data_IF_583408268642
#
_entry.id   IF_583408268642
#
_cell.length_a   1.000
_cell.length_b   1.000
_cell.length_c   1.000
_cell.angle_alpha   90.00
_cell.angle_beta   90.00
_cell.angle_gamma   90.00
#
_symmetry.space_group_name_H-M   'P 1'
#
loop_
_entity.id
_entity.type
_entity.pdbx_description
1 polymer ?
#
# COMPACT_ATOMS: atom_id res chain seq x y z
N UNK A 1 -6.30 19.42 -0.24
CA UNK A 1 -7.89 19.43 0.36
C UNK A 1 -8.30 21.24 -0.01
N UNK A 2 -8.33 21.29 -1.02
CA UNK A 2 -8.94 22.51 -1.09
C UNK A 2 -9.89 22.89 -2.26
N UNK A 3 -11.15 21.62 -1.91
CA UNK A 3 -12.52 21.99 -3.04
C UNK A 3 -13.34 21.35 -2.38
N UNK A 4 -13.85 21.36 -0.98
CA UNK A 4 -14.57 21.17 -0.22
C UNK A 4 -15.63 22.29 0.71
N UNK A 5 -14.30 23.22 0.65
CA UNK A 5 -14.92 23.96 1.60
C UNK A 5 -15.94 25.35 0.66
N UNK A 6 -15.61 25.64 -1.09
CA UNK A 6 -16.97 26.32 -1.75
C UNK A 6 -18.72 25.51 -1.71
N UNK A 7 -18.67 24.29 -1.20
CA UNK A 7 -20.12 24.09 -1.28
C UNK A 7 -20.90 23.99 -0.34
N UNK A 8 -20.73 24.65 0.73
CA UNK A 8 -20.97 25.18 1.96
C UNK A 8 -21.39 26.77 2.09
N UNK A 9 -20.45 27.57 1.11
CA UNK A 9 -20.85 29.05 0.89
C UNK A 9 -21.62 29.00 0.18
N UNK A 10 -22.14 28.59 -1.00
CA UNK A 10 -23.61 28.47 -1.97
C UNK A 10 -24.98 28.08 -1.14
N UNK A 11 -25.10 27.17 0.12
CA UNK A 11 -26.14 26.98 0.78
C UNK A 11 -26.67 28.00 2.09
N UNK A 12 -25.87 28.85 2.60
CA UNK A 12 -25.90 29.80 2.85
C UNK A 12 -26.77 31.30 2.29
N UNK A 13 -26.89 31.22 0.94
CA UNK A 13 -27.47 32.54 0.13
C UNK A 13 -28.98 32.06 0.05
N UNK A 14 -29.83 30.83 -0.14
CA UNK A 14 -31.07 30.77 -0.03
C UNK A 14 -32.44 31.39 0.54
N UNK A 15 -31.54 32.14 1.98
CA UNK A 15 -32.63 32.23 2.81
C UNK A 15 -32.63 33.94 2.95
N UNK A 16 -33.44 34.49 1.97
CA UNK A 16 -33.56 36.08 2.06
C UNK A 16 -34.55 36.16 0.81
N UNK A 17 -35.85 35.14 0.61
CA UNK A 17 -36.79 35.99 -0.50
C UNK A 17 -38.16 36.40 0.55
N UNK A 18 -37.67 37.63 0.44
CA UNK A 18 -38.47 38.73 1.10
C UNK A 18 -39.90 38.75 0.16
N UNK A 19 -41.01 37.70 0.43
CA UNK A 19 -42.47 37.81 0.07
C UNK A 19 -42.99 39.14 -0.03
N UNK A 20 -43.35 40.46 -0.79
CA UNK A 20 -43.43 41.39 -1.09
C UNK A 20 -45.07 41.30 -1.79
N UNK A 21 -46.07 41.04 -0.33
CA UNK A 21 -47.44 41.59 -0.67
C UNK A 21 -47.83 42.50 -1.42
N UNK A 22 -48.27 42.69 -2.60
CA UNK A 22 -48.81 43.50 -3.73
C UNK A 22 -50.21 43.44 -3.15
N UNK A 23 -50.47 44.06 -2.32
CA UNK A 23 -51.98 44.71 -1.43
C UNK A 23 -51.80 45.70 -1.88
N UNK A 24 -52.32 46.11 -3.20
CA UNK A 24 -52.83 47.55 -3.83
C UNK A 24 -54.52 47.55 -3.93
N UNK A 25 -55.35 47.72 -3.02
CA UNK A 25 -56.51 49.07 -3.19
C UNK A 25 -57.58 48.86 -1.96
N UNK A 26 -57.52 49.85 -1.76
CA UNK A 26 -58.74 50.07 -0.62
C UNK A 26 -58.91 51.39 -0.90
N UNK A 27 -59.75 52.37 -1.22
CA UNK A 27 -61.32 52.69 -0.58
C UNK A 27 -62.03 53.61 -1.81
N UNK A 28 -63.30 52.96 -1.12
CA UNK A 28 -64.59 53.03 -1.92
C UNK A 28 -65.80 53.19 -0.91
N UNK A 29 -65.82 54.34 -0.40
CA UNK A 29 -67.11 55.06 0.11
C UNK A 29 -68.21 53.85 0.90
N UNK A 30 -68.33 54.12 2.14
CA UNK A 30 -69.73 53.50 3.14
C UNK A 30 -70.72 53.47 2.90
N UNK A 31 -71.50 52.19 3.04
CA UNK A 31 -72.46 52.02 2.82
C UNK A 31 -73.21 50.73 4.10
N UNK A 32 -73.47 51.34 5.04
CA UNK A 32 -74.33 50.80 5.88
C UNK A 32 -75.41 50.12 5.62
N UNK A 33 -75.67 48.96 6.54
CA UNK A 33 -76.68 48.09 7.01
C UNK A 33 -76.84 46.71 7.88
N UNK A 34 -77.95 47.16 8.60
CA UNK A 34 -78.83 46.07 9.23
C UNK A 34 -78.35 44.91 10.72
N UNK A 35 -78.07 45.27 11.65
CA UNK A 35 -78.05 44.02 13.08
C UNK A 35 -78.67 42.52 12.31
N UNK A 36 -77.79 41.88 12.08
CA UNK A 36 -78.14 40.36 12.72
C UNK A 36 -77.18 39.78 13.77
N UNK A 37 -77.90 39.21 14.76
CA UNK A 37 -77.27 38.84 15.98
C UNK A 37 -75.75 38.05 15.85
N UNK A 38 -74.67 38.56 16.71
CA UNK A 38 -74.03 37.98 16.82
C UNK A 38 -74.19 37.00 17.65
N UNK A 39 -74.52 35.65 17.63
CA UNK A 39 -73.90 34.75 18.59
C UNK A 39 -72.19 34.65 18.53
N UNK A 40 -71.42 35.03 19.40
CA UNK A 40 -70.49 34.84 19.60
C UNK A 40 -69.72 33.12 19.42
N UNK A 41 -69.31 32.60 18.58
CA UNK A 41 -68.84 31.62 18.19
C UNK A 41 -68.31 30.76 19.95
N UNK A 42 -68.97 30.02 20.50
CA UNK A 42 -68.77 29.42 21.71
C UNK A 42 -66.87 28.34 21.47
N UNK A 43 -66.26 29.17 21.97
CA UNK A 43 -65.16 27.87 21.98
C UNK A 43 -64.19 27.74 20.93
N UNK A 44 -63.52 28.32 20.56
CA UNK A 44 -62.46 28.34 19.89
C UNK A 44 -60.86 27.99 20.63
N UNK A 45 -60.63 28.07 22.01
CA UNK A 45 -59.77 27.94 22.81
C UNK A 45 -59.56 26.47 22.50
N UNK A 46 -59.78 25.19 22.95
CA UNK A 46 -59.59 24.05 22.73
C UNK A 46 -59.40 23.61 21.50
N UNK A 47 -59.29 24.12 20.52
CA UNK A 47 -58.70 23.71 18.93
C UNK A 47 -56.92 24.53 18.94
N UNK A 48 -57.26 25.62 19.82
CA UNK A 48 -55.77 26.29 19.85
C UNK A 48 -54.99 25.32 20.80
N UNK A 49 -55.36 25.03 22.14
CA UNK A 49 -54.72 24.31 22.70
C UNK A 49 -54.57 22.80 22.39
N UNK A 50 -55.46 21.99 21.46
CA UNK A 50 -55.22 21.03 20.59
C UNK A 50 -53.93 21.09 19.69
N UNK A 51 -53.95 22.08 19.04
CA UNK A 51 -52.81 22.28 18.00
C UNK A 51 -51.68 22.71 18.51
N UNK A 52 -51.64 23.27 19.56
CA UNK A 52 -50.08 23.48 20.69
C UNK A 52 -49.67 22.61 21.04
N UNK A 53 -50.92 21.38 21.66
CA UNK A 53 -50.10 20.19 22.21
C UNK A 53 -49.74 18.94 21.17
N UNK A 54 -50.12 19.26 20.17
CA UNK A 54 -50.15 18.17 18.90
C UNK A 54 -48.52 18.86 18.73
N UNK A 55 -47.80 19.80 18.18
CA UNK A 55 -47.14 20.90 17.78
C UNK A 55 -45.73 20.76 18.92
N UNK A 56 -46.29 20.28 20.74
CA UNK A 56 -45.15 20.00 21.46
C UNK A 56 -44.34 18.60 21.30
N UNK A 57 -45.56 17.74 21.39
CA UNK A 57 -45.70 16.41 20.91
C UNK A 57 -44.62 15.92 19.66
N UNK A 58 -45.07 17.11 18.53
CA UNK A 58 -44.20 16.35 17.63
C UNK A 58 -42.85 16.93 17.76
N UNK A 59 -42.57 18.46 18.03
CA UNK A 59 -41.79 18.49 18.49
C UNK A 59 -40.42 17.70 19.66
N UNK A 60 -40.96 17.28 20.56
CA UNK A 60 -40.45 15.90 21.43
C UNK A 60 -39.76 15.11 20.72
N UNK A 61 -40.80 14.33 19.72
CA UNK A 61 -40.62 12.97 18.94
C UNK A 61 -39.33 13.22 18.39
N UNK A 62 -39.69 14.33 17.14
CA UNK A 62 -38.40 14.49 16.16
C UNK A 62 -37.15 15.01 17.08
N UNK A 63 -37.16 15.42 18.27
CA UNK A 63 -36.20 15.54 18.80
C UNK A 63 -35.35 14.32 19.89
N UNK A 64 -36.32 13.29 20.25
CA UNK A 64 -35.79 12.40 20.62
C UNK A 64 -35.23 11.27 19.60
N UNK A 65 -35.80 11.69 18.57
CA UNK A 65 -35.77 10.82 16.69
C UNK A 65 -34.46 10.97 16.52
N UNK A 66 -33.84 12.47 16.53
CA UNK A 66 -32.54 13.28 16.36
C UNK A 66 -31.14 12.85 17.41
N UNK A 67 -31.52 12.62 18.69
CA UNK A 67 -30.83 12.58 19.57
C UNK A 67 -30.21 10.94 19.42
N UNK A 68 -31.54 9.78 19.40
CA UNK A 68 -31.36 8.11 19.10
C UNK A 68 -30.23 8.35 18.04
N UNK A 69 -30.73 9.29 16.83
CA UNK A 69 -29.45 8.71 15.60
C UNK A 69 -28.22 9.36 15.98
N UNK A 70 -27.84 10.49 17.01
CA UNK A 70 -27.03 10.90 17.10
C UNK A 70 -26.14 9.96 17.78
N UNK A 71 -26.87 9.37 18.52
CA UNK A 71 -26.10 8.34 19.88
C UNK A 71 -25.86 6.96 18.94
N UNK A 72 -26.87 6.49 17.83
CA UNK A 72 -25.95 5.75 17.12
C UNK A 72 -25.21 5.66 16.17
N UNK A 73 -24.54 6.68 15.49
CA UNK A 73 -23.79 7.81 15.09
C UNK A 73 -22.37 7.93 16.06
N UNK A 74 -22.64 7.89 17.20
CA UNK A 74 -21.73 8.21 18.53
C UNK A 74 -21.09 6.70 18.46
N UNK A 75 -22.18 5.50 18.60
CA UNK A 75 -21.60 4.50 18.55
C UNK A 75 -20.85 3.76 17.59
N UNK A 76 -21.62 3.63 16.03
CA UNK A 76 -20.32 3.07 15.30
C UNK A 76 -19.01 3.73 14.88
N UNK A 77 -18.87 4.85 15.42
CA UNK A 77 -18.02 5.76 15.83
C UNK A 77 -16.94 5.67 16.84
N UNK A 78 -17.21 5.30 17.60
CA UNK A 78 -16.68 4.50 18.74
C UNK A 78 -16.34 3.02 18.01
N UNK A 79 -17.26 2.29 17.72
CA UNK A 79 -16.62 1.08 17.41
C UNK A 79 -15.80 1.21 16.12
N UNK A 80 -15.78 2.03 15.36
CA UNK A 80 -14.63 2.06 14.08
C UNK A 80 -13.43 2.45 14.57
N UNK A 81 -13.37 3.47 15.77
CA UNK A 81 -12.11 3.75 16.46
C UNK A 81 -11.19 2.71 17.28
N UNK A 82 -11.90 1.46 17.99
CA UNK A 82 -11.46 0.80 18.65
C UNK A 82 -11.30 -0.72 17.49
N UNK A 83 -11.53 -0.63 16.56
CA UNK A 83 -11.09 -1.89 15.96
C UNK A 83 -10.00 -0.85 14.81
N UNK A 84 -10.22 0.12 14.47
CA UNK A 84 -9.03 0.74 13.86
C UNK A 84 -7.80 0.60 15.06
N UNK A 85 -7.33 1.19 15.96
CA UNK A 85 -6.93 0.82 17.57
C UNK A 85 -6.36 -0.58 17.39
N UNK A 86 -7.43 -1.72 17.75
CA UNK A 86 -7.06 -3.20 17.27
C UNK A 86 -6.17 -3.91 16.47
N UNK A 87 -6.70 -2.77 14.73
CA UNK A 87 -5.83 -3.46 13.73
C UNK A 87 -4.36 -3.08 13.77
N UNK A 88 -3.95 -1.33 14.11
CA UNK A 88 -2.76 -0.91 14.25
C UNK A 88 -2.30 -1.69 15.28
N UNK A 89 -2.36 -2.43 16.48
CA UNK A 89 -1.84 -2.61 17.37
C UNK A 89 -1.35 -3.93 16.88
N UNK A 90 -1.98 -4.66 16.43
CA UNK A 90 -2.58 -5.99 15.77
C UNK A 90 -0.96 -6.07 14.69
N UNK A 91 -1.27 -5.30 13.77
CA UNK A 91 -0.29 -5.06 12.85
C UNK A 91 1.26 -4.41 12.74
N UNK A 92 1.38 -3.79 13.55
CA UNK A 92 3.08 -3.54 14.57
C UNK A 92 2.99 -4.57 15.41
N UNK A 93 2.06 -5.06 15.89
CA UNK A 93 2.99 -6.68 16.66
C UNK A 93 3.53 -7.52 16.02
N UNK A 94 2.57 -7.48 14.53
CA UNK A 94 2.87 -8.39 13.55
C UNK A 94 4.51 -8.02 12.65
N UNK A 95 4.44 -6.83 12.62
CA UNK A 95 5.65 -6.52 11.85
C UNK A 95 7.15 -6.17 12.83
N UNK A 96 6.57 -6.06 14.05
CA UNK A 96 7.55 -6.37 15.47
C UNK A 96 8.14 -7.59 14.90
N UNK A 97 7.44 -8.39 15.21
CA UNK A 97 7.66 -10.14 15.35
C UNK A 97 8.62 -10.25 13.85
N UNK A 98 7.73 -10.30 12.31
CA UNK A 98 8.91 -10.41 11.29
C UNK A 98 10.37 -9.43 11.28
N UNK A 99 10.12 -8.46 11.82
CA UNK A 99 11.58 -7.51 12.05
C UNK A 99 12.54 -8.33 13.01
N UNK A 100 12.53 -9.10 14.15
CA UNK A 100 12.56 -9.73 15.26
C UNK A 100 13.47 -10.96 14.11
N UNK A 101 12.68 -11.33 13.41
CA UNK A 101 12.94 -12.86 12.89
C UNK A 101 13.64 -12.65 11.69
N UNK A 102 13.44 -11.66 11.04
CA UNK A 102 15.06 -10.53 9.72
C UNK A 102 16.52 -10.81 10.90
N UNK A 103 16.08 -10.35 11.62
CA UNK A 103 17.48 -9.95 12.77
C UNK A 103 17.72 -11.45 13.02
N UNK A 104 17.18 -12.29 13.37
CA UNK A 104 18.07 -13.42 14.05
C UNK A 104 18.57 -14.24 12.90
N UNK A 105 17.84 -13.73 11.49
CA UNK A 105 18.43 -14.80 9.91
C UNK A 105 19.56 -14.10 9.94
N UNK A 106 19.71 -12.54 9.78
CA UNK A 106 21.45 -12.18 9.38
C UNK A 106 22.08 -12.30 10.74
N UNK A 107 21.95 -11.87 12.19
CA UNK A 107 23.05 -12.78 13.02
C UNK A 107 23.23 -13.86 12.25
N UNK A 108 22.71 -15.12 12.46
CA UNK A 108 22.91 -16.21 12.00
C UNK A 108 23.76 -16.49 10.63
N UNK A 109 23.28 -15.67 9.74
CA UNK A 109 24.16 -15.68 8.36
C UNK A 109 25.81 -15.23 8.64
N UNK A 110 25.39 -14.07 9.35
CA UNK A 110 27.11 -13.38 10.04
C UNK A 110 27.69 -14.50 10.37
N UNK A 111 27.41 -15.35 11.50
CA UNK A 111 27.78 -16.20 12.59
C UNK A 111 28.65 -17.12 11.01
N UNK A 112 27.45 -17.77 10.05
CA UNK A 112 27.77 -18.66 8.90
C UNK A 112 29.60 -18.11 7.92
N UNK A 113 28.79 -16.73 7.66
CA UNK A 113 30.02 -16.06 6.69
C UNK A 113 31.37 -16.01 7.53
N UNK A 114 31.42 -15.64 8.90
CA UNK A 114 32.46 -15.45 9.55
C UNK A 114 33.42 -17.14 9.75
N UNK A 115 32.82 -17.99 10.13
CA UNK A 115 32.80 -19.53 9.92
C UNK A 115 33.83 -19.80 8.75
N UNK A 116 33.10 -19.65 7.80
CA UNK A 116 33.80 -19.66 6.58
C UNK A 116 35.46 -19.00 6.16
N UNK A 117 34.65 -17.80 6.56
CA UNK A 117 36.28 -16.78 6.61
C UNK A 117 37.14 -17.50 7.04
N UNK A 118 37.32 -17.93 8.60
CA UNK A 118 38.16 -18.88 9.26
C UNK A 118 38.71 -19.76 8.74
N UNK A 119 37.43 -20.58 7.91
CA UNK A 119 38.11 -21.94 7.37
C UNK A 119 39.41 -21.74 5.99
N UNK A 120 38.69 -20.56 5.16
CA UNK A 120 39.01 -20.31 4.41
C UNK A 120 40.68 -19.99 4.60
N UNK A 121 40.94 -19.32 5.78
CA UNK A 121 42.24 -18.80 6.18
C UNK A 121 43.12 -20.28 6.77
N UNK A 122 42.34 -20.87 7.10
CA UNK A 122 43.22 -22.00 7.79
C UNK A 122 43.90 -22.57 6.61
N UNK A 123 43.05 -22.93 5.43
CA UNK A 123 42.88 -23.87 4.17
C UNK A 123 44.45 -22.99 3.33
N UNK A 124 44.31 -21.62 3.27
CA UNK A 124 45.12 -20.58 2.59
C UNK A 124 46.74 -21.37 3.57
N UNK A 125 46.48 -21.09 4.78
CA UNK A 125 48.03 -21.29 5.48
C UNK A 125 48.36 -23.02 5.34
N UNK A 126 47.48 -23.49 5.00
CA UNK A 126 48.39 -25.62 5.00
C UNK A 126 48.38 -25.15 3.12
N UNK A 127 47.57 -24.80 2.21
CA UNK A 127 48.31 -24.38 0.64
C UNK A 127 49.60 -23.91 1.14
N UNK A 128 50.13 -23.14 1.20
CA UNK A 128 51.12 -21.77 1.55
C UNK A 128 52.03 -22.57 2.26
N UNK A 129 51.53 -23.56 3.49
CA UNK A 129 52.53 -24.88 3.84
C UNK A 129 53.38 -25.93 2.63
N UNK A 130 51.92 -26.16 1.98
CA UNK A 130 52.45 -27.61 0.86
C UNK A 130 52.65 -26.72 -0.22
N UNK A 131 52.55 -25.29 -0.53
CA UNK A 131 53.28 -24.83 -1.91
C UNK A 131 54.86 -24.63 -1.27
N UNK A 132 55.41 -24.69 -0.30
CA UNK A 132 56.64 -24.75 -0.02
C UNK A 132 57.60 -25.71 0.15
N UNK A 133 56.83 -26.85 0.40
CA UNK A 133 57.80 -27.69 0.73
C UNK A 133 57.63 -28.62 -1.16
N UNK A 134 56.92 -28.49 -1.79
CA UNK A 134 57.21 -29.07 -3.08
C UNK A 134 57.08 -28.36 -4.59
N UNK A 135 58.53 -27.63 -4.41
CA UNK A 135 58.45 -26.84 -6.16
C UNK A 135 58.42 -27.66 -7.04
N UNK A 136 57.94 -27.32 -8.42
CA UNK A 136 58.08 -28.01 -9.21
C UNK A 136 59.45 -28.62 -9.57
N UNK A 137 60.81 -28.20 -9.20
CA UNK A 137 62.29 -28.73 -9.27
C UNK A 137 62.43 -29.59 -8.38
N UNK A 138 61.85 -30.34 -7.32
CA UNK A 138 61.93 -31.39 -6.65
C UNK A 138 61.12 -32.46 -7.46
N UNK A 139 59.84 -32.31 -7.33
CA UNK A 139 58.95 -33.29 -8.66
C UNK A 139 59.84 -33.69 -9.99
N UNK A 140 60.50 -32.85 -10.65
CA UNK A 140 61.58 -32.95 -11.63
C UNK A 140 62.74 -33.66 -11.41
N UNK A 141 62.65 -34.19 -9.81
CA UNK A 141 64.16 -34.49 -9.33
C UNK A 141 63.94 -36.10 -9.25
N UNK A 142 62.14 -36.42 -9.10
CA UNK A 142 61.75 -37.58 -8.50
C UNK A 142 61.69 -37.88 -10.19
N UNK A 143 63.14 -39.23 -10.44
CA UNK A 143 62.79 -39.57 -11.74
C UNK A 143 61.72 -40.30 -12.34
N UNK A 144 60.82 -40.35 -13.30
CA UNK A 144 59.79 -41.80 -13.22
C UNK A 144 60.62 -42.34 -14.44
N UNK A 145 61.10 -43.32 -13.95
CA UNK A 145 61.35 -44.61 -14.85
C UNK A 145 60.76 -44.59 -15.85
N UNK A 146 61.41 -44.62 -17.09
CA UNK A 146 61.03 -44.14 -18.15
C UNK A 146 59.77 -45.28 -18.62
N UNK A 147 59.06 -44.53 -19.53
CA UNK A 147 57.95 -45.82 -19.79
C UNK A 147 57.63 -44.57 -21.23
N UNK A 148 58.59 -44.76 -22.64
CA UNK A 148 57.68 -44.89 -23.98
C UNK A 148 56.58 -44.30 -23.99
N UNK A 149 55.96 -43.23 -24.36
CA UNK A 149 55.44 -43.02 -26.06
C UNK A 149 54.75 -41.85 -26.57
N UNK A 150 55.38 -41.09 -27.78
CA UNK A 150 54.96 -40.51 -28.58
C UNK A 150 53.72 -39.10 -28.28
N UNK A 151 54.28 -38.16 -28.84
CA UNK A 151 53.72 -36.80 -28.39
C UNK A 151 52.47 -36.99 -29.90
N UNK A 152 51.36 -35.83 -29.53
CA UNK A 152 51.61 -35.05 -30.74
C UNK A 152 51.02 -33.92 -30.88
N UNK A 153 51.87 -32.86 -31.14
CA UNK A 153 51.96 -31.29 -31.53
C UNK A 153 50.49 -30.89 -32.00
N UNK A 154 50.19 -29.92 -31.22
CA UNK A 154 49.06 -29.02 -31.71
C UNK A 154 49.50 -27.88 -31.12
N UNK A 155 49.75 -26.81 -32.68
CA UNK A 155 50.06 -25.39 -32.48
C UNK A 155 48.83 -24.67 -31.69
N UNK A 156 49.19 -23.78 -30.77
CA UNK A 156 48.32 -22.47 -30.28
C UNK A 156 48.15 -21.55 -31.33
N UNK A 157 46.53 -21.82 -31.86
CA UNK A 157 45.50 -20.68 -32.58
C UNK A 157 45.40 -19.37 -31.30
N UNK A 158 45.52 -18.23 -32.02
CA UNK A 158 45.10 -16.99 -31.13
C UNK A 158 44.37 -16.29 -31.83
N UNK A 159 42.51 -17.28 -31.84
CA UNK A 159 41.74 -16.52 -32.48
C UNK A 159 40.71 -16.97 -30.78
N UNK A 160 39.76 -16.08 -30.19
CA UNK A 160 39.13 -16.32 -29.29
C UNK A 160 37.46 -17.26 -29.83
N UNK A 161 37.82 -19.28 -30.04
CA UNK A 161 36.75 -19.37 -30.35
C UNK A 161 35.62 -19.01 -29.88
N UNK A 162 34.61 -18.54 -31.17
CA UNK A 162 33.32 -18.30 -30.69
C UNK A 162 32.51 -19.17 -30.38
N UNK A 163 32.07 -19.20 -28.94
CA UNK A 163 31.63 -20.04 -27.61
C UNK A 163 30.05 -19.77 -28.32
N UNK A 164 29.18 -20.66 -28.28
CA UNK A 164 27.98 -20.26 -29.25
C UNK A 164 27.24 -21.06 -27.52
N UNK A 165 26.59 -20.85 -26.63
CA UNK A 165 25.83 -20.60 -25.70
C UNK A 165 24.37 -20.99 -26.45
N UNK A 166 23.85 -22.37 -25.86
CA UNK A 166 23.12 -22.97 -26.46
C UNK A 166 21.75 -22.66 -25.03
N UNK A 167 20.28 -22.35 -25.21
CA UNK A 167 19.53 -22.05 -23.95
C UNK A 167 18.31 -23.14 -24.01
N UNK A 168 18.81 -24.10 -22.52
CA UNK A 168 18.04 -25.12 -22.45
C UNK A 168 16.62 -24.70 -22.18
N UNK A 169 15.72 -25.29 -23.13
CA UNK A 169 14.39 -24.99 -23.09
C UNK A 169 13.32 -26.03 -22.39
N UNK A 170 13.91 -27.42 -21.73
CA UNK A 170 13.68 -28.26 -21.46
C UNK A 170 12.83 -27.86 -20.04
N UNK A 171 12.89 -27.11 -19.39
CA UNK A 171 11.66 -26.46 -18.30
C UNK A 171 11.08 -25.49 -18.56
N UNK A 172 10.79 -25.36 -19.75
CA UNK A 172 9.85 -23.97 -20.02
C UNK A 172 8.77 -24.72 -20.46
N UNK A 173 7.91 -23.80 -20.02
CA UNK A 173 6.14 -24.70 -20.37
C UNK A 173 5.93 -24.33 -21.90
N UNK A 174 5.40 -25.60 -22.38
CA UNK A 174 5.03 -25.25 -23.56
C UNK A 174 4.58 -23.97 -23.94
N UNK A 175 3.63 -23.34 -23.05
CA UNK A 175 3.05 -22.11 -23.67
C UNK A 175 4.00 -21.17 -24.03
N UNK A 176 5.26 -21.04 -23.44
CA UNK A 176 6.45 -19.89 -23.21
C UNK A 176 7.19 -20.13 -24.16
N UNK A 177 7.25 -21.29 -24.84
CA UNK A 177 8.85 -22.16 -25.64
C UNK A 177 9.12 -20.93 -26.77
N UNK A 178 7.51 -20.37 -27.28
CA UNK A 178 8.11 -19.46 -28.19
C UNK A 178 8.69 -18.11 -27.62
N UNK A 179 8.59 -17.77 -26.80
CA UNK A 179 8.97 -16.42 -26.06
C UNK A 179 9.98 -16.54 -25.45
N UNK A 180 10.96 -17.35 -25.15
CA UNK A 180 12.07 -17.87 -24.57
C UNK A 180 13.27 -17.82 -26.00
N UNK A 181 13.18 -16.54 -26.61
CA UNK A 181 14.06 -16.05 -27.71
C UNK A 181 15.21 -15.43 -27.15
N UNK A 182 16.71 -15.67 -27.51
CA UNK A 182 17.75 -15.60 -27.03
C UNK A 182 17.73 -13.56 -26.71
N UNK A 183 17.34 -13.40 -27.85
CA UNK A 183 16.89 -11.43 -27.94
C UNK A 183 15.87 -10.90 -26.59
N UNK A 184 14.84 -11.67 -26.26
CA UNK A 184 13.67 -11.54 -25.07
C UNK A 184 14.89 -12.00 -23.90
N UNK A 185 15.28 -12.91 -23.75
CA UNK A 185 15.80 -13.49 -22.98
C UNK A 185 17.30 -12.03 -22.55
N UNK A 186 17.82 -11.56 -23.19
CA UNK A 186 18.85 -10.74 -23.14
C UNK A 186 18.01 -9.54 -22.79
N UNK A 187 17.56 -8.88 -23.07
CA UNK A 187 16.89 -7.87 -22.90
C UNK A 187 16.50 -7.69 -21.51
N UNK A 188 15.32 -9.03 -20.97
CA UNK A 188 14.92 -9.29 -19.65
C UNK A 188 16.06 -8.96 -18.66
N UNK A 189 16.71 -10.15 -18.94
CA UNK A 189 18.27 -9.40 -18.25
C UNK A 189 18.71 -8.74 -17.96
N UNK A 190 19.10 -7.53 -19.18
CA UNK A 190 19.64 -6.36 -18.75
C UNK A 190 18.65 -5.75 -18.10
N UNK A 191 16.87 -5.51 -18.37
CA UNK A 191 16.00 -4.66 -18.21
C UNK A 191 16.30 -5.26 -16.32
N UNK A 192 15.99 -6.15 -15.52
CA UNK A 192 16.48 -6.67 -14.56
C UNK A 192 17.46 -6.05 -13.83
N UNK A 193 19.07 -6.32 -14.63
CA UNK A 193 19.87 -5.73 -14.44
C UNK A 193 19.59 -3.70 -14.02
N UNK A 194 19.42 -3.72 -15.00
CA UNK A 194 19.18 -1.83 -14.58
C UNK A 194 17.71 -1.20 -13.73
N UNK A 195 16.98 -2.29 -13.63
CA UNK A 195 16.01 -1.91 -12.17
C UNK A 195 16.92 -1.98 -11.25
N UNK A 196 17.39 -3.24 -11.00
CA UNK A 196 17.87 -3.29 -9.66
C UNK A 196 18.97 -2.30 -9.09
N UNK A 197 19.98 -1.90 -9.96
CA UNK A 197 20.96 -0.75 -10.30
C UNK A 197 20.27 0.34 -9.39
N UNK A 198 18.99 0.72 -10.48
CA UNK A 198 18.26 2.36 -9.97
C UNK A 198 17.89 1.83 -8.63
N UNK A 199 17.06 0.58 -8.12
CA UNK A 199 16.40 0.82 -7.11
C UNK A 199 17.47 0.90 -5.96
N UNK A 200 18.87 -0.04 -5.95
CA UNK A 200 19.69 0.33 -5.13
C UNK A 200 19.73 1.92 -4.93
N UNK A 201 20.71 2.59 -6.24
CA UNK A 201 20.67 3.97 -6.33
C UNK A 201 19.92 4.55 -5.31
N UNK A 202 18.54 4.41 -5.95
CA UNK A 202 17.20 5.15 -4.91
C UNK A 202 17.49 5.39 -3.67
N UNK A 203 17.81 4.10 -2.90
CA UNK A 203 17.51 4.30 -1.46
C UNK A 203 18.94 4.36 -0.83
N UNK A 204 20.10 4.59 -1.58
CA UNK A 204 21.06 5.51 -0.85
C UNK A 204 21.47 6.92 -1.13
N UNK A 205 20.50 7.28 -1.90
CA UNK A 205 20.60 8.78 -2.17
C UNK A 205 19.63 9.33 -1.29
N UNK A 206 18.25 8.28 -0.41
CA UNK A 206 17.63 8.83 0.65
C UNK A 206 18.04 9.15 2.01
#
# INVERSE_FOLDING_TARGET
MARTTKMLEMQQQNGDMDWQEEGGTSEGVLGQNRARKQTAPKSSGGVVEAVQSLKQLLGQDFNMKTEAMKAEFQLEFTKLRDRMAEEVTRTTAQTAQELSQVQDQLIQACGELEQTRLQLNMLNKTETQRSSVQSYADAARMTPTSMSSQSPSAARSATPEPVFCTVDKSRVPEDHIGDATPTIIHKTVEQDMSFETNYILSKLIA
#
